data_IF_408649679649
#
_entry.id   IF_408649679649
#
_cell.length_a   1.000
_cell.length_b   1.000
_cell.length_c   1.000
_cell.angle_alpha   90.00
_cell.angle_beta   90.00
_cell.angle_gamma   90.00
#
_symmetry.space_group_name_H-M   'P 1'
#
loop_
_entity.id
_entity.type
_entity.pdbx_description
1 polymer ?
#
# COMPACT_ATOMS: atom_id res chain seq x y z
N UNK A 1 16.96 -44.11 47.80
CA UNK A 1 17.87 -43.29 48.50
C UNK A 1 17.07 -42.42 49.39
N UNK A 2 16.85 -41.79 50.84
CA UNK A 2 16.51 -40.91 51.28
C UNK A 2 16.86 -39.46 51.44
N UNK A 3 16.49 -38.71 51.26
CA UNK A 3 15.90 -37.17 51.97
C UNK A 3 16.89 -36.25 50.94
N UNK A 4 16.89 -34.92 51.53
CA UNK A 4 15.87 -34.00 51.62
C UNK A 4 16.33 -32.14 51.34
N UNK A 5 15.09 -31.61 51.87
CA UNK A 5 15.40 -30.00 51.74
C UNK A 5 16.19 -29.01 51.20
N UNK A 6 16.00 -28.09 51.06
CA UNK A 6 15.10 -26.96 51.88
C UNK A 6 15.31 -25.41 50.90
N UNK A 7 13.97 -24.86 50.74
CA UNK A 7 14.41 -22.71 51.67
C UNK A 7 15.57 -22.25 50.65
N UNK A 8 15.16 -21.49 49.68
CA UNK A 8 14.32 -19.88 50.25
C UNK A 8 14.69 -19.33 48.72
N UNK A 9 13.77 -18.21 48.00
CA UNK A 9 13.25 -17.06 48.47
C UNK A 9 12.54 -16.51 47.37
N UNK A 10 11.46 -15.89 48.11
CA UNK A 10 10.79 -14.70 47.25
C UNK A 10 11.48 -13.68 47.46
N UNK A 11 11.60 -12.81 46.26
CA UNK A 11 10.73 -10.85 46.91
C UNK A 11 9.83 -11.02 45.44
N UNK A 12 8.93 -10.37 45.64
CA UNK A 12 8.22 -9.57 45.17
C UNK A 12 9.14 -8.51 44.23
N UNK A 13 8.82 -8.43 42.79
CA UNK A 13 9.22 -7.45 41.96
C UNK A 13 7.70 -6.82 41.16
N UNK A 14 7.19 -5.71 42.39
CA UNK A 14 6.11 -5.13 41.53
C UNK A 14 6.91 -4.37 40.10
N UNK A 15 6.63 -4.66 39.17
CA UNK A 15 6.66 -4.39 37.85
C UNK A 15 5.58 -3.95 36.80
N UNK A 16 5.18 -2.97 37.46
CA UNK A 16 3.92 -2.56 36.16
C UNK A 16 4.89 -2.12 34.64
N UNK A 17 4.06 -2.26 33.56
CA UNK A 17 5.16 -1.51 31.89
C UNK A 17 4.65 -2.60 31.08
N UNK A 18 3.65 -2.12 30.47
CA UNK A 18 2.72 -2.67 29.12
C UNK A 18 3.85 -2.91 28.35
N UNK A 19 3.37 -4.27 27.81
CA UNK A 19 4.02 -4.60 26.62
C UNK A 19 3.03 -4.41 25.48
N UNK A 20 2.64 -3.26 25.11
CA UNK A 20 1.76 -3.38 24.04
C UNK A 20 2.56 -2.33 22.82
N UNK A 21 3.31 -2.79 22.35
CA UNK A 21 4.05 -2.43 21.39
C UNK A 21 5.09 -2.88 20.22
N UNK A 22 5.45 -3.90 20.99
CA UNK A 22 6.71 -4.43 20.05
C UNK A 22 6.28 -5.73 18.94
N UNK A 23 5.17 -5.72 18.36
CA UNK A 23 4.29 -6.83 17.80
C UNK A 23 4.81 -6.17 15.84
N UNK A 24 3.76 -5.09 16.73
CA UNK A 24 3.33 -4.15 15.09
C UNK A 24 4.65 -3.57 14.52
N UNK A 25 5.44 -3.15 15.04
CA UNK A 25 7.39 -2.80 14.33
C UNK A 25 7.63 -4.13 13.37
N UNK A 26 7.73 -5.20 14.27
CA UNK A 26 8.36 -6.17 13.55
C UNK A 26 7.44 -6.48 11.75
N UNK A 27 6.35 -6.88 11.90
CA UNK A 27 5.52 -7.23 10.55
C UNK A 27 5.98 -6.23 9.06
N UNK A 28 6.35 -5.10 9.93
CA UNK A 28 6.98 -3.84 8.84
C UNK A 28 7.97 -4.17 8.39
N UNK A 29 9.26 -4.59 8.66
CA UNK A 29 9.98 -4.58 8.29
C UNK A 29 10.86 -5.95 7.49
N UNK A 30 9.61 -6.65 7.27
CA UNK A 30 9.85 -7.88 6.42
C UNK A 30 8.59 -7.40 4.84
N UNK A 31 7.94 -6.43 4.52
CA UNK A 31 7.42 -5.92 4.01
C UNK A 31 7.72 -5.26 2.82
N UNK A 32 7.31 -5.94 1.11
CA UNK A 32 8.08 -5.20 0.19
C UNK A 32 7.26 -3.55 0.09
N UNK A 33 8.02 -2.48 -0.85
CA UNK A 33 7.60 -1.22 -0.22
C UNK A 33 6.10 -1.50 -0.78
N UNK A 34 5.47 -2.37 -2.03
CA UNK A 34 4.63 -2.33 -2.64
C UNK A 34 3.05 -3.11 -1.58
N UNK A 35 3.80 -3.91 -1.30
CA UNK A 35 2.74 -4.33 0.51
C UNK A 35 2.86 -3.50 0.94
N UNK A 36 3.19 -2.85 1.69
CA UNK A 36 3.48 -1.23 2.20
C UNK A 36 2.32 -0.11 1.62
N UNK A 37 2.91 0.26 0.19
CA UNK A 37 2.19 1.00 -0.10
C UNK A 37 0.61 0.87 0.27
N UNK A 38 -0.04 -0.78 -0.68
CA UNK A 38 -1.21 -1.72 -0.78
C UNK A 38 -1.88 -1.36 0.45
N UNK A 39 -1.26 -1.56 1.81
CA UNK A 39 -1.86 -1.70 2.99
C UNK A 39 -2.04 -0.21 3.59
N UNK A 40 -1.25 0.97 3.49
CA UNK A 40 -1.27 2.65 3.33
C UNK A 40 -2.53 2.82 2.33
N UNK A 41 -2.88 2.71 1.28
CA UNK A 41 -3.81 3.21 0.49
C UNK A 41 -4.83 2.03 -0.24
N UNK A 42 -6.06 1.55 0.43
CA UNK A 42 -6.37 0.72 0.06
C UNK A 42 -7.81 0.95 -0.74
N UNK A 43 -7.95 2.30 -0.58
CA UNK A 43 -8.78 2.94 -1.76
C UNK A 43 -8.35 2.53 -3.01
N UNK A 44 -6.94 2.77 -3.43
CA UNK A 44 -6.02 2.87 -4.69
C UNK A 44 -6.37 1.62 -5.15
N UNK A 45 -5.95 0.41 -4.35
CA UNK A 45 -5.65 -0.85 -4.59
C UNK A 45 -7.27 -1.45 -5.25
N UNK A 46 -8.32 -0.89 -4.28
CA UNK A 46 -9.33 -0.90 -4.80
C UNK A 46 -10.10 -0.67 -6.34
N UNK A 47 -9.62 0.62 -6.78
CA UNK A 47 -9.84 1.06 -7.60
C UNK A 47 -9.23 0.36 -9.07
N UNK A 48 -7.95 -0.08 -8.40
CA UNK A 48 -7.17 -0.84 -9.45
C UNK A 48 -8.24 -2.36 -9.96
N UNK A 49 -8.07 -2.53 -8.61
CA UNK A 49 -9.23 -4.12 -8.63
C UNK A 49 -10.10 -3.84 -10.09
N UNK A 50 -11.05 -2.83 -9.54
CA UNK A 50 -12.49 -2.14 -10.07
C UNK A 50 -11.94 -2.19 -11.52
N UNK A 51 -10.58 -1.76 -11.85
CA UNK A 51 -10.79 -1.13 -13.43
C UNK A 51 -10.23 -2.20 -14.23
N UNK A 52 -9.65 -3.25 -13.65
CA UNK A 52 -8.87 -4.47 -13.91
C UNK A 52 -10.13 -5.79 -14.59
N UNK A 53 -11.18 -5.59 -13.13
CA UNK A 53 -12.61 -6.12 -14.00
C UNK A 53 -13.42 -5.59 -14.50
N UNK A 54 -13.37 -4.65 -15.08
CA UNK A 54 -13.97 -3.33 -16.19
C UNK A 54 -13.41 -3.79 -17.32
N UNK A 55 -12.10 -4.08 -17.59
CA UNK A 55 -10.84 -4.43 -18.82
C UNK A 55 -11.50 -6.06 -19.30
N UNK A 56 -11.33 -6.74 -17.91
CA UNK A 56 -11.53 -8.34 -18.56
C UNK A 56 -13.46 -8.43 -18.78
N UNK A 57 -14.13 -7.55 -18.21
CA UNK A 57 -15.67 -7.59 -19.01
C UNK A 57 -16.10 -6.71 -20.44
N UNK A 58 -15.10 -6.03 -20.81
CA UNK A 58 -15.24 -5.34 -21.79
C UNK A 58 -16.08 -4.31 -21.31
N UNK A 59 -15.81 -4.04 -20.33
CA UNK A 59 -16.41 -2.26 -20.04
C UNK A 59 -16.22 -1.07 -20.21
N UNK A 60 -14.81 -1.03 -20.59
CA UNK A 60 -13.70 -0.06 -20.58
C UNK A 60 -12.76 -0.95 -22.01
N UNK A 61 -12.22 -0.42 -22.70
CA UNK A 61 -11.63 -0.80 -24.32
C UNK A 61 -10.38 0.05 -23.67
N UNK A 62 -9.10 -0.70 -24.22
CA UNK A 62 -8.19 0.20 -23.75
C UNK A 62 -7.38 1.17 -24.80
N UNK A 63 -7.04 2.26 -24.58
CA UNK A 63 -6.85 3.68 -25.62
C UNK A 63 -5.82 3.36 -25.90
N UNK A 64 -4.97 4.25 -26.85
CA UNK A 64 -3.77 4.49 -26.74
C UNK A 64 -3.42 5.56 -26.01
N UNK A 65 -2.19 6.04 -25.65
CA UNK A 65 -1.95 7.43 -24.67
C UNK A 65 -2.61 8.78 -25.19
N UNK A 66 -3.38 9.35 -24.51
CA UNK A 66 -4.12 10.62 -24.45
C UNK A 66 -3.04 11.88 -24.89
N UNK A 67 -1.87 11.56 -24.37
CA UNK A 67 -0.62 12.65 -24.89
C UNK A 67 -0.11 12.43 -26.53
N UNK A 68 -0.05 11.39 -26.57
CA UNK A 68 1.25 11.26 -28.01
C UNK A 68 0.56 10.40 -28.69
N UNK A 69 -0.62 9.19 -28.83
CA UNK A 69 -1.43 8.71 -29.21
C UNK A 69 -0.39 6.98 -29.17
N UNK A 70 0.93 6.74 -28.52
CA UNK A 70 1.55 5.48 -28.15
C UNK A 70 0.85 4.77 -27.89
N UNK A 71 0.63 3.31 -28.64
CA UNK A 71 0.48 2.06 -27.76
C UNK A 71 1.92 1.27 -27.57
N UNK A 72 1.95 0.44 -26.00
CA UNK A 72 1.19 -0.17 -25.67
C UNK A 72 0.80 1.38 -24.44
N UNK A 73 -0.50 1.50 -23.81
CA UNK A 73 -0.98 2.39 -22.53
C UNK A 73 -1.33 2.06 -21.75
N UNK A 74 -0.78 2.41 -20.55
CA UNK A 74 -1.65 2.16 -19.04
C UNK A 74 -2.76 2.95 -18.58
N UNK A 75 -3.71 2.49 -17.93
CA UNK A 75 -4.88 2.85 -17.16
C UNK A 75 -3.80 4.36 -15.82
N UNK A 76 -4.18 5.30 -16.05
CA UNK A 76 -3.75 6.18 -14.83
C UNK A 76 -5.08 6.63 -14.22
N UNK A 77 -5.23 6.33 -12.75
CA UNK A 77 -5.99 7.11 -11.79
C UNK A 77 -6.01 8.17 -11.51
N UNK A 78 -7.33 8.73 -11.49
CA UNK A 78 -7.54 10.33 -10.93
C UNK A 78 -6.32 9.92 -9.25
N UNK A 79 -5.48 11.19 -9.21
CA UNK A 79 -5.08 11.30 -7.90
C UNK A 79 -6.15 11.57 -6.54
N UNK A 80 -6.85 12.33 -6.73
CA UNK A 80 -8.27 12.76 -6.26
C UNK A 80 -9.35 12.06 -6.41
N UNK A 81 -9.46 11.14 -7.03
CA UNK A 81 -10.87 10.55 -7.30
C UNK A 81 -10.36 8.70 -7.50
N UNK A 82 -10.31 7.82 -6.07
CA UNK A 82 -10.07 6.42 -6.38
C UNK A 82 -11.23 5.86 -6.25
N UNK A 83 -12.08 6.79 -5.64
CA UNK A 83 -13.51 6.43 -5.66
C UNK A 83 -14.46 6.36 -7.05
N UNK A 84 -13.67 6.69 -8.09
CA UNK A 84 -14.30 6.82 -9.15
C UNK A 84 -13.42 5.33 -10.06
N UNK A 85 -13.07 4.32 -9.84
CA UNK A 85 -12.09 3.82 -10.53
C UNK A 85 -12.05 3.30 -12.00
N UNK A 86 -12.73 3.83 -12.99
CA UNK A 86 -12.76 4.69 -14.05
C UNK A 86 -12.89 5.87 -14.92
N UNK A 87 -12.29 7.00 -13.73
CA UNK A 87 -11.67 8.23 -13.80
C UNK A 87 -10.35 8.26 -14.21
N UNK A 88 -9.95 8.36 -15.17
CA UNK A 88 -8.24 8.60 -15.34
C UNK A 88 -8.21 8.79 -16.84
N UNK A 89 -6.60 8.50 -17.51
CA UNK A 89 -5.95 8.49 -18.62
C UNK A 89 -5.35 8.06 -19.35
N UNK A 90 -5.69 6.87 -20.20
CA UNK A 90 -4.46 5.68 -20.62
C UNK A 90 -3.25 7.02 -21.01
N UNK A 91 -2.49 6.71 -20.98
CA UNK A 91 -0.83 7.22 -20.89
C UNK A 91 0.11 6.17 -20.96
N UNK A 92 0.98 6.12 -22.28
CA UNK A 92 1.96 5.40 -22.06
C UNK A 92 3.03 5.75 -20.97
N UNK A 93 4.04 4.84 -21.15
CA UNK A 93 4.91 4.56 -19.55
C UNK A 93 5.98 5.53 -19.47
N UNK A 94 6.44 6.15 -20.81
CA UNK A 94 7.05 7.65 -20.68
C UNK A 94 6.05 9.02 -20.23
N UNK A 95 4.76 8.89 -20.15
CA UNK A 95 3.68 9.94 -19.87
C UNK A 95 2.98 10.04 -18.23
N UNK A 96 3.20 8.41 -18.41
CA UNK A 96 2.62 7.54 -16.70
C UNK A 96 3.58 8.54 -15.38
N UNK A 97 4.61 7.92 -16.08
CA UNK A 97 5.86 8.33 -15.00
C UNK A 97 6.12 10.04 -15.04
N UNK A 98 5.89 10.33 -16.26
CA UNK A 98 5.66 12.12 -15.99
C UNK A 98 4.89 12.56 -15.15
N UNK A 99 3.62 12.27 -15.18
CA UNK A 99 2.35 12.41 -14.78
C UNK A 99 2.59 12.20 -13.02
N UNK A 100 3.11 10.68 -12.24
CA UNK A 100 3.29 10.33 -11.32
C UNK A 100 4.47 11.66 -10.54
N UNK A 101 5.49 11.83 -11.39
CA UNK A 101 6.56 12.69 -10.97
C UNK A 101 5.82 14.20 -10.78
N UNK A 102 5.16 14.88 -11.42
CA UNK A 102 4.62 15.87 -11.60
C UNK A 102 3.73 15.91 -10.12
N UNK A 103 2.45 14.99 -9.94
CA UNK A 103 1.81 15.22 -8.97
C UNK A 103 2.58 14.67 -7.58
N UNK A 104 3.61 14.13 -7.56
CA UNK A 104 4.73 14.21 -6.30
C UNK A 104 5.28 15.65 -6.34
N UNK A 105 5.59 16.28 -7.29
CA UNK A 105 5.95 17.45 -7.00
C UNK A 105 4.90 18.37 -6.29
N UNK A 106 3.91 18.52 -7.02
CA UNK A 106 2.55 19.33 -6.76
C UNK A 106 2.84 19.02 -4.76
N UNK A 107 3.07 17.93 -4.37
CA UNK A 107 2.08 17.42 -2.71
C UNK A 107 3.68 18.15 -2.26
N UNK A 108 5.05 18.43 -2.81
CA UNK A 108 5.75 19.19 -1.94
C UNK A 108 5.79 20.34 -1.92
N UNK A 109 5.79 21.17 -2.89
CA UNK A 109 5.73 22.61 -3.44
C UNK A 109 4.01 23.62 -2.34
N UNK A 110 3.45 22.84 -2.01
CA UNK A 110 2.54 23.25 -0.95
C UNK A 110 2.13 23.10 0.33
#
# INVERSE_FOLDING_TARGET
>A
MLNPENETAAPSGIGNGGKENSTRTSILSGMTPQARWAAANPLAVWAHRCFEAALRKGLVDRKPCQVCGAEPADFHHHPQHYDQPLLGAFLCRKHHVAEHRRLKCEATNG
#
